data_IF_595809493701
#
_entry.id   IF_595809493701
#
_cell.length_a   1.000
_cell.length_b   1.000
_cell.length_c   1.000
_cell.angle_alpha   90.00
_cell.angle_beta   90.00
_cell.angle_gamma   90.00
#
_symmetry.space_group_name_H-M   'P 1'
#
loop_
_entity.id
_entity.type
_entity.pdbx_description
1 polymer ?
#
# COMPACT_ATOMS: atom_id res chain seq x y z
N UNK A 1 -14.75 3.81 22.52
CA UNK A 1 -14.49 5.35 21.90
C UNK A 1 -14.66 5.11 20.65
N UNK A 2 -15.30 6.36 19.95
CA UNK A 2 -15.23 6.56 18.48
C UNK A 2 -14.21 7.30 18.14
N UNK A 3 -13.06 6.67 16.92
CA UNK A 3 -12.02 6.97 16.76
C UNK A 3 -12.24 8.06 15.75
N UNK A 4 -11.97 9.15 15.37
CA UNK A 4 -12.00 10.03 14.74
C UNK A 4 -11.08 9.52 13.38
N UNK A 5 -11.54 9.54 11.78
CA UNK A 5 -10.68 9.07 10.51
C UNK A 5 -10.20 10.13 10.17
N UNK A 6 -8.40 9.72 10.26
CA UNK A 6 -7.69 10.64 9.57
C UNK A 6 -6.84 10.10 7.84
N UNK A 7 -6.92 11.09 6.75
CA UNK A 7 -7.18 10.39 5.83
C UNK A 7 -5.27 10.78 5.82
N UNK A 8 -4.60 9.32 5.42
CA UNK A 8 -3.37 9.52 4.79
C UNK A 8 -3.43 9.45 3.16
N UNK A 9 -2.89 10.24 2.71
CA UNK A 9 -2.31 10.03 1.12
C UNK A 9 -0.75 9.17 1.04
N UNK A 10 -0.75 8.27 0.26
CA UNK A 10 -0.07 7.70 -0.57
C UNK A 10 -0.10 7.53 -2.06
N UNK A 11 0.69 8.64 -2.39
CA UNK A 11 1.19 9.14 -3.91
C UNK A 11 1.43 8.18 -4.65
N UNK A 12 0.88 6.91 -4.75
CA UNK A 12 1.77 5.69 -5.24
C UNK A 12 1.44 5.40 -6.84
N UNK A 13 2.18 4.89 -7.68
CA UNK A 13 1.99 4.53 -8.85
C UNK A 13 2.58 3.44 -9.37
N UNK A 14 3.75 2.78 -8.12
CA UNK A 14 4.82 1.20 -8.63
C UNK A 14 4.31 0.00 -8.69
N UNK A 15 2.68 0.17 -8.57
CA UNK A 15 2.16 -1.23 -8.48
C UNK A 15 1.43 -1.33 -9.70
N UNK A 16 1.47 -0.05 -10.28
CA UNK A 16 0.44 -0.27 -11.62
C UNK A 16 1.00 0.72 -12.69
N UNK A 17 0.41 1.26 -13.81
CA UNK A 17 0.61 2.35 -14.58
C UNK A 17 0.50 3.39 -13.99
N UNK A 18 0.90 4.93 -14.36
CA UNK A 18 0.68 6.17 -14.36
C UNK A 18 -0.58 6.64 -14.04
N UNK A 19 -0.95 7.45 -13.43
CA UNK A 19 -2.31 7.79 -13.47
C UNK A 19 -3.32 7.77 -11.96
N UNK A 20 -3.03 7.03 -11.21
CA UNK A 20 -3.74 6.64 -10.21
C UNK A 20 -3.13 7.56 -8.65
N UNK A 21 -2.10 7.46 -9.07
CA UNK A 21 -1.39 8.15 -7.38
C UNK A 21 -2.08 9.82 -7.49
N UNK A 22 -2.78 9.98 -8.69
CA UNK A 22 -3.64 11.54 -8.42
C UNK A 22 -5.11 11.33 -7.52
N UNK A 23 -5.38 10.06 -6.71
CA UNK A 23 -6.82 10.07 -6.44
C UNK A 23 -6.70 10.35 -4.90
N UNK A 24 -5.56 10.66 -4.41
CA UNK A 24 -5.17 11.07 -3.01
C UNK A 24 -5.37 12.88 -3.02
N UNK A 25 -5.56 13.37 -4.41
CA UNK A 25 -5.73 14.29 -4.56
C UNK A 25 -7.35 14.95 -4.53
N UNK A 26 -7.80 14.00 -5.77
CA UNK A 26 -8.93 13.89 -6.38
C UNK A 26 -9.99 13.43 -5.55
N UNK A 27 -10.24 12.52 -4.70
CA UNK A 27 -11.23 12.49 -3.87
C UNK A 27 -10.89 13.78 -2.31
N UNK A 28 -10.42 14.03 -1.99
CA UNK A 28 -10.31 15.14 -0.95
C UNK A 28 -10.87 16.73 -1.72
N UNK A 29 -10.42 16.85 -3.06
CA UNK A 29 -10.99 17.90 -3.90
C UNK A 29 -12.78 17.52 -4.00
N UNK A 30 -13.09 16.39 -3.88
CA UNK A 30 -14.22 16.26 -4.31
C UNK A 30 -15.01 16.39 -2.48
N UNK A 31 -14.80 16.77 -1.67
CA UNK A 31 -14.95 16.75 -0.49
C UNK A 31 -14.83 15.54 0.32
N UNK A 32 -14.34 14.13 0.40
CA UNK A 32 -14.65 12.74 0.54
C UNK A 32 -14.45 13.37 2.32
N UNK A 33 -13.28 14.40 2.19
CA UNK A 33 -12.58 14.47 4.26
C UNK A 33 -13.87 14.53 4.63
N UNK A 34 -14.66 15.59 4.56
CA UNK A 34 -15.83 16.69 5.02
C UNK A 34 -17.06 15.60 4.98
N UNK A 35 -16.91 14.89 3.74
CA UNK A 35 -18.55 14.36 3.81
C UNK A 35 -18.22 12.89 5.13
N UNK A 36 -16.92 12.21 5.38
CA UNK A 36 -16.90 11.38 6.33
C UNK A 36 -16.08 11.65 7.65
N UNK A 37 -16.61 12.75 7.49
CA UNK A 37 -15.49 13.61 9.11
C UNK A 37 -14.52 13.42 9.72
N UNK A 38 -13.72 13.15 8.67
CA UNK A 38 -12.07 13.01 8.54
C UNK A 38 -11.30 14.11 8.86
N UNK A 39 -9.85 14.37 9.30
CA UNK A 39 -8.82 14.90 9.18
C UNK A 39 -7.98 14.59 8.03
N UNK A 40 -7.36 15.82 7.26
CA UNK A 40 -6.74 15.57 6.38
C UNK A 40 -4.92 15.33 7.14
N UNK A 41 -4.11 14.36 6.93
CA UNK A 41 -2.86 13.94 7.51
C UNK A 41 -1.81 14.03 6.36
N UNK A 42 -0.73 13.10 6.70
CA UNK A 42 0.53 12.82 6.28
C UNK A 42 -0.10 12.78 5.06
N UNK A 43 1.34 12.58 4.14
CA UNK A 43 1.15 12.63 2.79
C UNK A 43 2.92 11.99 2.48
N UNK A 44 2.54 10.61 1.78
CA UNK A 44 4.12 9.72 1.79
C UNK A 44 4.00 9.44 0.01
N UNK A 45 4.94 10.15 -0.33
CA UNK A 45 5.64 10.33 -1.76
C UNK A 45 5.98 9.19 -1.74
N UNK A 46 5.74 8.83 -3.59
CA UNK A 46 6.53 7.62 -4.07
C UNK A 46 7.38 8.45 -5.03
N UNK A 47 8.86 7.79 -5.43
CA UNK A 47 9.59 7.89 -6.34
C UNK A 47 9.03 7.76 -8.05
N UNK A 48 9.52 8.22 -8.95
CA UNK A 48 9.11 8.23 -10.41
C UNK A 48 9.58 6.49 -10.47
N UNK A 49 7.92 6.05 -11.33
CA UNK A 49 7.78 5.02 -11.95
C UNK A 49 8.65 4.96 -12.76
N UNK A 50 9.62 3.68 -13.04
CA UNK A 50 10.08 2.97 -14.22
C UNK A 50 9.32 2.04 -14.71
N UNK A 51 8.51 1.66 -15.71
CA UNK A 51 8.60 0.48 -16.68
C UNK A 51 9.88 -0.86 -16.88
N UNK A 52 10.75 -0.71 -16.22
CA UNK A 52 12.13 -1.51 -16.60
C UNK A 52 11.45 -3.00 -15.28
N UNK A 53 11.38 -3.82 -16.27
CA UNK A 53 11.42 -5.25 -15.75
C UNK A 53 12.57 -6.17 -15.22
N UNK A 54 13.64 -5.28 -14.77
CA UNK A 54 15.29 -6.05 -14.54
C UNK A 54 15.31 -6.55 -13.17
N UNK A 55 14.05 -6.64 -12.29
CA UNK A 55 14.20 -7.33 -11.29
C UNK A 55 14.11 -8.92 -11.46
N UNK A 56 15.03 -9.48 -10.68
CA UNK A 56 14.48 -11.11 -10.41
C UNK A 56 13.40 -11.68 -10.58
N UNK A 57 12.24 -10.86 -9.62
CA UNK A 57 11.22 -11.55 -9.34
C UNK A 57 10.43 -11.24 -10.43
N UNK A 58 10.98 -10.23 -11.07
CA UNK A 58 9.45 -10.13 -12.95
C UNK A 58 8.75 -8.79 -12.22
N UNK A 59 8.45 -8.32 -10.98
CA UNK A 59 8.04 -6.92 -9.91
C UNK A 59 8.39 -6.01 -10.86
N UNK A 60 7.54 -4.89 -11.01
CA UNK A 60 8.06 -3.53 -11.50
C UNK A 60 8.46 -2.73 -10.42
N UNK A 61 9.60 -1.74 -10.08
CA UNK A 61 9.64 -0.94 -8.98
C UNK A 61 9.51 -1.54 -7.62
N UNK A 62 10.17 -2.95 -7.36
CA UNK A 62 9.87 -3.54 -6.48
C UNK A 62 10.82 -3.20 -4.92
N UNK A 63 11.96 -1.89 -5.24
CA UNK A 63 12.53 -1.41 -4.11
C UNK A 63 12.02 -0.22 -4.03
N UNK A 64 11.63 0.33 -4.50
CA UNK A 64 10.77 1.48 -4.45
C UNK A 64 9.18 1.55 -4.14
N UNK A 65 8.62 0.16 -4.06
CA UNK A 65 7.21 -0.09 -3.18
C UNK A 65 7.91 -0.34 -2.02
N UNK A 66 9.30 -1.16 -1.90
CA UNK A 66 9.38 -1.57 -0.17
C UNK A 66 9.50 -0.54 0.26
N UNK A 67 10.26 0.40 0.18
CA UNK A 67 10.50 1.64 0.79
C UNK A 67 9.77 2.50 0.66
N UNK A 68 8.45 2.79 0.17
CA UNK A 68 7.06 3.23 0.12
C UNK A 68 6.08 2.37 1.30
N UNK A 69 6.08 1.34 1.42
CA UNK A 69 5.48 0.41 1.86
C UNK A 69 6.23 0.50 3.41
N UNK A 70 7.52 1.05 4.24
CA UNK A 70 8.25 1.43 5.14
C UNK A 70 7.15 2.52 5.47
N UNK A 71 7.99 3.38 4.75
CA UNK A 71 7.31 4.74 5.01
C UNK A 71 6.02 5.33 5.58
N UNK A 72 4.94 4.38 4.58
CA UNK A 72 3.98 4.08 4.95
C UNK A 72 3.08 4.08 5.62
N UNK A 73 3.79 2.63 6.28
CA UNK A 73 3.71 1.41 7.58
C UNK A 73 4.17 2.19 8.86
N UNK A 74 5.06 3.71 8.83
CA UNK A 74 5.12 4.43 10.34
C UNK A 74 4.46 5.29 10.02
N UNK A 75 4.00 6.15 8.90
CA UNK A 75 3.02 6.88 9.17
C UNK A 75 0.99 6.20 9.65
N UNK A 76 0.91 5.23 8.92
CA UNK A 76 -0.13 4.71 10.01
C UNK A 76 -0.36 4.61 11.00
N UNK A 77 1.16 3.88 11.57
CA UNK A 77 1.39 3.34 12.43
C UNK A 77 1.33 4.73 13.71
N UNK A 78 2.16 5.67 13.45
CA UNK A 78 1.71 7.37 13.80
C UNK A 78 0.13 7.26 14.01
N UNK A 79 -0.81 7.49 13.11
CA UNK A 79 -1.88 7.78 13.76
C UNK A 79 -2.86 7.30 14.11
N UNK A 80 -2.46 5.22 14.25
CA UNK A 80 -3.12 4.73 15.39
C UNK A 80 -2.64 5.42 17.01
N UNK A 81 -1.09 5.80 16.97
CA UNK A 81 -0.70 6.22 18.37
C UNK A 81 -1.48 7.41 18.66
N UNK A 82 -1.54 7.98 17.77
CA UNK A 82 -2.65 9.33 18.43
C UNK A 82 -4.04 8.83 18.75
N UNK A 83 -4.30 7.89 18.56
CA UNK A 83 -6.17 7.25 18.74
C UNK A 83 -7.06 7.73 17.75
N UNK A 84 -6.19 7.68 16.01
CA UNK A 84 -7.02 8.01 15.29
C UNK A 84 -7.27 7.11 14.19
N UNK A 85 -8.38 6.73 13.42
CA UNK A 85 -8.89 6.11 12.62
C UNK A 85 -8.09 5.79 11.16
N UNK A 86 -6.79 5.25 10.77
CA UNK A 86 -6.04 5.38 9.44
C UNK A 86 -6.99 5.56 8.27
N UNK A 87 -7.40 6.17 7.61
CA UNK A 87 -8.08 6.04 6.27
C UNK A 87 -6.95 6.41 5.23
N UNK A 88 -6.25 5.33 4.29
CA UNK A 88 -5.45 5.18 3.36
C UNK A 88 -5.84 5.53 2.06
N UNK A 89 -5.52 6.67 1.39
CA UNK A 89 -6.18 7.20 0.28
C UNK A 89 -4.65 6.55 -0.94
N UNK A 90 -4.67 6.02 -1.50
CA UNK A 90 -3.65 5.49 -2.52
C UNK A 90 -3.83 5.66 -4.05
N UNK A 91 -3.07 5.09 -4.12
CA UNK A 91 -3.25 5.27 -6.36
C UNK A 91 -3.59 3.79 -6.47
N UNK A 92 -2.54 2.90 -6.60
CA UNK A 92 -2.59 1.55 -6.60
C UNK A 92 -2.55 0.85 -5.50
N UNK A 93 -2.81 -0.74 -5.73
CA UNK A 93 -3.44 -1.40 -4.41
C UNK A 93 -1.99 -2.45 -3.65
N UNK A 94 -0.55 -1.86 -4.21
CA UNK A 94 0.51 -1.49 -3.39
C UNK A 94 0.38 -1.26 -1.91
N UNK A 95 -0.25 -0.46 -1.90
CA UNK A 95 -0.53 0.55 -0.74
C UNK A 95 -1.05 -0.64 0.14
N UNK A 96 -1.64 -1.68 0.38
CA UNK A 96 -1.81 -2.48 1.02
C UNK A 96 -0.40 -2.94 1.84
N UNK A 97 0.78 -2.95 1.77
CA UNK A 97 1.84 -3.41 2.24
C UNK A 97 2.13 -2.83 3.26
N UNK A 98 2.25 -1.58 2.63
CA UNK A 98 2.18 -0.21 4.16
C UNK A 98 1.59 -0.42 5.25
N UNK A 99 0.23 -0.83 5.20
CA UNK A 99 -0.75 -0.92 6.23
C UNK A 99 -0.99 -2.29 6.52
N UNK A 100 -1.06 -3.59 6.08
CA UNK A 100 -0.29 -4.59 6.45
C UNK A 100 0.31 -4.86 7.56
N UNK A 101 1.82 -3.79 7.27
CA UNK A 101 2.91 -3.64 8.19
C UNK A 101 2.82 -3.09 9.65
N UNK A 102 2.30 -2.10 9.03
CA UNK A 102 2.07 -1.48 10.09
C UNK A 102 1.25 -2.03 11.55
N UNK A 103 0.03 -2.79 11.01
CA UNK A 103 -1.09 -3.58 11.73
C UNK A 103 -0.34 -5.03 12.37
N UNK A 104 0.60 -5.57 11.55
CA UNK A 104 1.41 -6.58 11.78
C UNK A 104 2.53 -6.41 13.16
N UNK A 105 3.04 -5.54 13.47
CA UNK A 105 3.97 -4.79 14.21
C UNK A 105 3.34 -4.46 15.64
N UNK A 106 1.98 -4.48 15.51
CA UNK A 106 1.16 -4.34 17.05
C UNK A 106 0.08 -5.37 16.77
N UNK A 107 0.41 -6.40 16.18
CA UNK A 107 -0.49 -8.01 16.83
C UNK A 107 -0.71 -8.73 15.30
N UNK A 108 -2.02 -9.31 15.65
CA UNK A 108 -2.63 -10.28 15.03
C UNK A 108 -4.21 -9.34 14.38
N UNK A 109 -4.25 -9.36 12.94
CA UNK A 109 -5.53 -8.60 12.93
C UNK A 109 -6.11 -9.25 11.10
N UNK A 110 -7.03 -9.38 11.21
CA UNK A 110 -7.82 -9.72 9.99
C UNK A 110 -7.74 -8.63 8.55
N UNK A 111 -7.62 -9.50 7.49
CA UNK A 111 -8.01 -8.44 6.11
C UNK A 111 -9.16 -9.42 6.04
N UNK A 112 -10.13 -8.06 5.00
CA UNK A 112 -11.42 -8.23 4.26
C UNK A 112 -10.65 -6.94 3.50
N UNK A 113 -10.69 -8.11 2.00
CA UNK A 113 -9.96 -7.78 0.77
C UNK A 113 -11.71 -7.32 0.18
N UNK A 114 -11.77 -6.76 -0.27
CA UNK A 114 -13.06 -6.23 -1.38
C UNK A 114 -12.73 -5.47 -3.30
N UNK A 115 -11.99 -6.31 -3.96
CA UNK A 115 -11.66 -6.69 -5.68
C UNK A 115 -12.43 -6.90 -6.65
N UNK A 116 -12.55 -6.84 -7.48
CA UNK A 116 -12.95 -7.06 -8.68
C UNK A 116 -11.64 -8.38 -8.87
N UNK A 117 -10.50 -8.54 -8.28
CA UNK A 117 -9.68 -9.16 -9.01
C UNK A 117 -9.35 -9.95 -7.47
N UNK A 118 -8.24 -11.33 -7.92
CA UNK A 118 -8.00 -11.78 -6.44
C UNK A 118 -6.52 -11.33 -6.17
N UNK A 119 -6.29 -10.73 -7.56
CA UNK A 119 -4.57 -10.59 -7.14
C UNK A 119 -3.50 -11.20 -6.73
N UNK A 120 -3.33 -12.38 -7.04
CA UNK A 120 -2.80 -13.59 -6.65
C UNK A 120 -1.76 -14.31 -7.23
N UNK A 121 -1.66 -13.48 -8.64
CA UNK A 121 -0.48 -14.18 -9.63
C UNK A 121 0.83 -14.33 -9.12
N UNK A 122 1.43 -15.31 -9.01
CA UNK A 122 2.63 -15.28 -8.84
C UNK A 122 3.82 -14.41 -9.51
N UNK A 123 4.31 -13.61 -9.12
CA UNK A 123 4.98 -12.30 -10.54
C UNK A 123 5.64 -12.77 -11.03
N UNK A 124 6.58 -14.21 -11.10
CA UNK A 124 6.94 -14.60 -11.88
C UNK A 124 5.75 -15.12 -13.46
N UNK A 125 4.99 -15.54 -13.37
CA UNK A 125 3.87 -15.20 -14.34
C UNK A 125 2.84 -14.63 -14.34
N UNK A 126 2.99 -13.12 -13.80
CA UNK A 126 2.17 -11.93 -14.33
C UNK A 126 2.84 -11.38 -15.93
N UNK A 127 1.77 -11.47 -16.52
CA UNK A 127 1.73 -10.65 -17.62
C UNK A 127 2.46 -9.66 -17.90
N UNK A 128 1.51 -8.66 -16.34
CA UNK A 128 2.32 -7.13 -16.44
C UNK A 128 3.29 -6.41 -15.53
N UNK A 129 3.70 -7.71 -14.31
CA UNK A 129 5.10 -7.39 -13.73
C UNK A 129 4.36 -6.57 -12.44
N UNK A 130 3.25 -6.09 -12.60
CA UNK A 130 2.32 -5.11 -11.86
C UNK A 130 2.52 -5.56 -10.15
N UNK A 131 2.63 -4.72 -9.49
CA UNK A 131 2.35 -5.79 -8.07
C UNK A 131 0.64 -5.99 -7.79
N UNK A 132 -0.17 -4.93 -8.49
CA UNK A 132 -1.64 -4.82 -8.67
C UNK A 132 -2.12 -6.18 -9.21
N UNK A 133 -1.47 -7.45 -9.64
CA UNK A 133 -1.51 -8.44 -9.96
C UNK A 133 -1.72 -9.61 -8.91
N UNK A 134 -0.42 -9.20 -7.74
CA UNK A 134 0.22 -10.41 -7.06
C UNK A 134 0.24 -10.01 -5.92
N UNK A 135 -0.39 -8.50 -5.26
CA UNK A 135 -0.10 -8.22 -3.90
C UNK A 135 -1.08 -8.79 -2.77
N UNK A 136 -1.69 -9.61 -3.05
CA UNK A 136 -2.60 -10.88 -2.23
C UNK A 136 -1.22 -12.04 -1.74
N UNK A 137 -0.94 -12.14 -2.91
CA UNK A 137 0.29 -13.39 -3.14
C UNK A 137 1.27 -13.04 -2.50
N UNK A 138 1.92 -11.66 -2.55
CA UNK A 138 2.97 -11.13 -1.63
C UNK A 138 2.67 -11.04 -0.20
N UNK A 139 1.21 -10.08 -0.13
CA UNK A 139 0.98 -10.11 1.40
C UNK A 139 0.35 -11.54 2.02
N UNK A 140 0.61 -12.65 1.51
CA UNK A 140 0.53 -13.76 2.03
C UNK A 140 1.81 -14.44 2.10
N UNK A 141 2.90 -13.73 2.28
CA UNK A 141 4.37 -14.39 1.60
C UNK A 141 4.85 -15.27 0.97
N UNK A 142 4.43 -14.93 -0.10
CA UNK A 142 4.75 -15.83 -0.88
C UNK A 142 5.56 -14.65 -2.58
N UNK A 143 6.91 -15.26 -3.11
CA UNK A 143 6.94 -14.81 -3.88
C UNK A 143 8.86 -14.07 -3.28
N UNK A 144 8.80 -12.59 -4.03
CA UNK A 144 10.23 -11.81 -3.80
C UNK A 144 10.19 -11.15 -2.13
N UNK A 145 11.23 -11.75 -2.02
CA UNK A 145 12.07 -11.07 -0.42
C UNK A 145 11.64 -9.68 -0.27
N UNK A 146 12.34 -9.30 -0.85
CA UNK A 146 12.25 -7.41 -1.40
C UNK A 146 10.72 -6.82 -0.60
N UNK A 147 9.65 -7.60 -1.23
CA UNK A 147 8.17 -7.19 -0.73
C UNK A 147 7.64 -7.94 0.05
N UNK A 148 8.01 -9.33 0.12
CA UNK A 148 7.22 -10.26 0.12
C UNK A 148 8.02 -10.73 2.10
N UNK A 149 8.90 -10.01 2.50
CA UNK A 149 9.42 -9.77 3.67
C UNK A 149 10.21 -8.48 3.76
N UNK A 150 9.37 -7.70 3.82
CA UNK A 150 10.27 -6.10 4.03
C UNK A 150 9.85 -5.79 5.23
N UNK A 151 9.13 -6.63 6.46
CA UNK A 151 9.54 -6.82 7.89
C UNK A 151 10.74 -7.49 8.15
N UNK A 152 11.50 -8.07 7.80
CA UNK A 152 12.78 -8.90 7.79
C UNK A 152 12.64 -10.01 7.75
N UNK A 153 13.06 -10.87 7.24
CA UNK A 153 13.62 -12.95 7.67
C UNK A 153 12.52 -12.94 8.13
N UNK A 154 11.47 -13.25 8.31
CA UNK A 154 10.42 -14.31 8.64
C UNK A 154 8.85 -14.23 8.44
N UNK A 155 8.53 -15.12 7.64
CA UNK A 155 7.44 -14.95 7.01
C UNK A 155 6.11 -14.68 7.65
N UNK A 156 5.42 -14.05 6.37
CA UNK A 156 4.13 -13.41 7.23
C UNK A 156 2.85 -14.36 8.40
#
# INVERSE_FOLDING_TARGET
MVHRPEVIHVRTNLGLVPGVERLGTALPDEGLAEAVGASVGPVVEAPPYSGDRVHPSRLLNAEAMAEVALRQADVVADTIEDGRLPVVLGGDDSVIFGSLLALRRRGAYGLVFLDAHIDFYPPTESPTGQASDSEMYLAFGHGADVIANVAVAGRW
#
